data_IF_014301677219
#
_entry.id   IF_014301677219
#
_cell.length_a   1.000
_cell.length_b   1.000
_cell.length_c   1.000
_cell.angle_alpha   90.00
_cell.angle_beta   90.00
_cell.angle_gamma   90.00
#
_symmetry.space_group_name_H-M   'P 1'
#
loop_
_entity.id
_entity.type
_entity.pdbx_description
1 polymer ?
#
# COMPACT_ATOMS: atom_id res chain seq x y z
N UNK A 1 27.09 3.94 -0.28
CA UNK A 1 27.38 4.48 -1.00
C UNK A 1 25.97 3.47 -1.85
N UNK A 2 24.71 4.78 -2.24
CA UNK A 2 23.95 4.29 -2.64
C UNK A 2 24.24 3.55 -4.35
N UNK A 3 23.39 2.47 -4.42
CA UNK A 3 23.22 1.82 -5.10
C UNK A 3 23.02 2.37 -6.59
N UNK A 4 22.13 3.23 -6.52
CA UNK A 4 21.43 3.88 -8.09
C UNK A 4 22.99 4.93 -8.59
N UNK A 5 23.74 5.73 -7.40
CA UNK A 5 24.33 6.43 -7.55
C UNK A 5 25.91 5.58 -8.50
N UNK A 6 26.13 4.60 -7.68
CA UNK A 6 26.89 3.75 -8.28
C UNK A 6 26.98 3.16 -9.88
N UNK A 7 25.22 2.93 -10.21
CA UNK A 7 24.57 2.69 -11.70
C UNK A 7 25.42 4.00 -12.83
N UNK A 8 24.53 5.11 -11.84
CA UNK A 8 24.69 6.18 -13.03
C UNK A 8 26.42 6.65 -13.37
N UNK A 9 27.38 6.91 -12.30
CA UNK A 9 28.87 6.74 -12.68
C UNK A 9 29.49 5.60 -13.71
N UNK A 10 28.78 4.24 -12.98
CA UNK A 10 29.01 3.00 -14.35
C UNK A 10 29.08 3.44 -15.87
N UNK A 11 27.89 3.96 -15.94
CA UNK A 11 27.29 3.87 -17.01
C UNK A 11 27.91 5.27 -18.20
N UNK A 12 27.95 6.08 -17.21
CA UNK A 12 28.97 7.38 -17.95
C UNK A 12 30.29 7.23 -18.29
N UNK A 13 30.87 6.02 -17.39
CA UNK A 13 32.34 5.34 -18.03
C UNK A 13 32.20 4.77 -19.57
N UNK A 14 31.01 4.08 -19.83
CA UNK A 14 30.91 3.07 -20.65
C UNK A 14 29.95 3.35 -21.78
N UNK A 15 29.28 4.53 -21.37
CA UNK A 15 28.40 5.74 -22.87
C UNK A 15 28.89 6.46 -22.92
N UNK A 16 28.64 7.15 -23.92
CA UNK A 16 28.77 8.38 -24.71
C UNK A 16 28.05 9.37 -25.36
N UNK A 17 27.84 10.70 -25.68
CA UNK A 17 26.81 11.50 -26.14
C UNK A 17 25.45 11.32 -26.25
N UNK A 18 24.58 10.85 -27.31
CA UNK A 18 23.39 11.21 -27.42
C UNK A 18 22.51 9.36 -26.84
N UNK A 19 23.70 8.59 -26.52
CA UNK A 19 23.06 7.04 -26.22
C UNK A 19 23.33 7.09 -24.33
N UNK A 20 24.49 8.24 -24.17
CA UNK A 20 24.71 7.93 -22.67
C UNK A 20 23.63 9.05 -22.24
N UNK A 21 22.96 10.24 -22.59
CA UNK A 21 21.53 10.68 -21.94
C UNK A 21 20.31 9.92 -22.41
N UNK A 22 19.99 9.26 -23.40
CA UNK A 22 19.45 8.06 -23.44
C UNK A 22 18.73 7.44 -22.54
N UNK A 23 20.24 6.39 -22.38
CA UNK A 23 20.38 5.11 -21.17
C UNK A 23 19.91 5.78 -19.76
N UNK A 24 20.56 6.92 -19.31
CA UNK A 24 20.69 7.69 -18.01
C UNK A 24 18.77 8.26 -17.86
N UNK A 25 18.23 8.70 -18.56
CA UNK A 25 17.00 9.06 -18.89
C UNK A 25 16.42 7.54 -19.14
N UNK A 26 16.32 6.08 -19.27
CA UNK A 26 15.87 5.00 -19.43
C UNK A 26 15.80 4.59 -18.27
N UNK A 27 16.93 4.81 -17.48
CA UNK A 27 17.13 4.44 -16.12
C UNK A 27 16.53 5.22 -15.34
N UNK A 28 16.53 6.48 -15.02
CA UNK A 28 15.67 7.38 -14.26
C UNK A 28 14.25 6.92 -14.05
N UNK A 29 13.67 6.68 -15.70
CA UNK A 29 12.52 6.62 -15.91
C UNK A 29 12.11 4.59 -15.09
N UNK A 30 13.06 3.79 -15.27
CA UNK A 30 12.61 2.08 -15.40
C UNK A 30 13.24 1.85 -13.83
N UNK A 31 14.37 2.32 -13.02
CA UNK A 31 14.15 2.58 -11.52
C UNK A 31 13.14 3.21 -10.67
N UNK A 32 12.88 3.93 -11.08
CA UNK A 32 12.00 4.78 -10.34
C UNK A 32 10.03 3.76 -10.66
N UNK A 33 10.62 3.37 -11.27
CA UNK A 33 9.09 2.48 -11.33
C UNK A 33 9.09 0.33 -11.33
N UNK A 34 10.22 -0.12 -11.45
CA UNK A 34 10.03 -1.08 -10.93
C UNK A 34 10.43 -0.81 -9.31
N UNK A 35 11.64 -0.58 -8.79
CA UNK A 35 11.84 -0.91 -7.30
C UNK A 35 11.17 -0.23 -6.63
N UNK A 36 10.65 0.92 -6.94
CA UNK A 36 9.51 1.58 -5.86
C UNK A 36 8.24 0.85 -5.28
N UNK A 37 7.99 -0.57 -6.33
CA UNK A 37 6.71 -0.82 -5.49
C UNK A 37 7.22 -1.96 -4.94
N UNK A 38 8.40 -2.56 -4.53
CA UNK A 38 8.98 -3.59 -3.85
C UNK A 38 9.87 -3.53 -2.75
N UNK A 39 10.35 -1.58 -2.50
CA UNK A 39 11.08 -1.58 -1.40
C UNK A 39 10.62 -0.14 -0.78
N UNK A 40 10.99 0.10 0.51
CA UNK A 40 10.46 1.44 1.17
C UNK A 40 11.65 1.77 0.45
N UNK A 41 11.84 2.90 -0.18
CA UNK A 41 12.55 3.50 -0.66
C UNK A 41 13.00 4.96 0.37
N UNK A 42 13.75 4.50 1.29
CA UNK A 42 14.20 5.54 2.69
C UNK A 42 14.78 7.00 1.54
N UNK A 43 15.11 7.36 -0.12
CA UNK A 43 15.58 7.94 -0.60
C UNK A 43 15.30 9.09 -1.15
N UNK A 44 14.12 9.63 -1.44
CA UNK A 44 13.87 10.93 -2.33
C UNK A 44 14.64 11.72 -2.41
N UNK A 45 15.57 12.05 -1.32
CA UNK A 45 17.15 13.38 -1.54
C UNK A 45 17.99 12.96 -2.47
N UNK A 46 17.75 11.02 -2.81
CA UNK A 46 18.80 10.72 -3.64
C UNK A 46 18.21 10.97 -4.86
N UNK A 47 16.98 11.04 -5.37
CA UNK A 47 16.63 11.02 -6.23
C UNK A 47 16.13 12.27 -7.25
N UNK A 48 16.37 13.73 -6.06
CA UNK A 48 16.32 14.31 -6.47
C UNK A 48 17.68 15.35 -6.43
N UNK A 49 18.65 14.72 -6.30
CA UNK A 49 20.28 14.96 -6.21
C UNK A 49 20.20 14.39 -7.76
N UNK A 50 19.94 13.36 -8.15
CA UNK A 50 20.31 12.82 -8.88
C UNK A 50 19.44 13.47 -10.10
N UNK A 51 17.86 13.84 -10.29
CA UNK A 51 17.47 15.34 -11.24
C UNK A 51 17.92 16.31 -11.24
N UNK A 52 18.77 16.99 -10.39
CA UNK A 52 19.46 18.06 -10.21
C UNK A 52 20.83 17.75 -11.34
N UNK A 53 21.49 16.85 -10.60
CA UNK A 53 22.79 16.46 -11.11
C UNK A 53 23.06 16.22 -12.58
N UNK A 54 21.83 15.18 -13.47
CA UNK A 54 21.75 14.42 -14.97
C UNK A 54 20.48 15.26 -14.81
N UNK A 55 19.66 15.93 -14.54
CA UNK A 55 18.31 16.51 -15.37
C UNK A 55 18.54 16.94 -16.99
N UNK A 56 19.83 17.58 -16.75
CA UNK A 56 19.62 18.85 -18.02
C UNK A 56 20.62 18.02 -18.96
N UNK A 57 20.98 16.45 -18.75
CA UNK A 57 21.70 15.83 -19.59
C UNK A 57 20.33 14.95 -20.53
N UNK A 58 19.16 14.94 -19.99
CA UNK A 58 17.84 14.40 -20.74
C UNK A 58 17.67 15.38 -21.52
N UNK A 59 17.18 14.41 -22.79
CA UNK A 59 17.18 15.08 -23.97
C UNK A 59 15.98 15.63 -24.22
N UNK A 60 14.44 14.96 -23.88
CA UNK A 60 13.62 15.40 -24.24
C UNK A 60 13.17 15.92 -22.63
N UNK A 61 12.74 17.70 -22.30
CA UNK A 61 11.92 17.87 -21.32
C UNK A 61 10.60 17.50 -20.85
N UNK A 62 10.08 16.82 -21.78
CA UNK A 62 8.61 15.93 -21.15
C UNK A 62 8.84 14.87 -20.18
N UNK A 63 10.21 14.04 -20.42
CA UNK A 63 10.40 12.71 -19.76
C UNK A 63 11.12 13.32 -18.19
N UNK A 64 11.23 14.67 -18.15
CA UNK A 64 12.12 15.40 -17.07
C UNK A 64 10.85 15.37 -16.28
N UNK A 65 9.83 16.43 -16.93
CA UNK A 65 8.38 16.97 -15.93
C UNK A 65 7.82 15.77 -15.51
N UNK A 66 7.69 14.75 -16.70
CA UNK A 66 6.95 13.62 -16.39
C UNK A 66 7.75 12.72 -14.64
N UNK A 67 9.07 12.33 -14.82
CA UNK A 67 10.32 11.85 -13.93
C UNK A 67 9.49 12.94 -13.12
N UNK A 68 9.46 14.31 -12.51
CA UNK A 68 9.47 15.02 -11.47
C UNK A 68 8.38 14.66 -10.90
N UNK A 69 7.06 15.27 -12.15
CA UNK A 69 5.83 14.50 -11.55
C UNK A 69 5.56 13.16 -10.54
N UNK A 70 5.96 12.56 -11.35
CA UNK A 70 5.87 10.80 -10.76
C UNK A 70 6.68 10.98 -9.26
N UNK A 71 7.95 11.54 -8.69
CA UNK A 71 8.45 11.89 -7.28
C UNK A 71 7.78 12.86 -6.62
N UNK A 72 7.43 13.67 -6.97
CA UNK A 72 6.66 14.44 -5.93
C UNK A 72 4.86 13.92 -5.74
N UNK A 73 4.32 13.27 -6.76
CA UNK A 73 3.49 11.88 -6.50
C UNK A 73 3.16 11.09 -5.39
N UNK A 74 4.87 10.31 -5.11
CA UNK A 74 4.75 9.44 -4.88
C UNK A 74 5.60 10.17 -3.32
N UNK A 75 6.77 11.13 -3.23
CA UNK A 75 6.11 11.77 -1.48
C UNK A 75 5.13 12.21 -1.31
N UNK A 76 4.13 12.81 -1.92
CA UNK A 76 3.11 13.16 -1.35
C UNK A 76 2.06 11.89 -0.90
N UNK A 77 2.29 10.87 -1.35
CA UNK A 77 1.83 9.50 -1.18
C UNK A 77 2.08 9.25 0.12
N UNK A 78 3.68 9.24 -0.04
CA UNK A 78 4.66 8.78 1.52
C UNK A 78 4.15 9.69 2.82
N UNK A 79 3.78 10.77 2.27
CA UNK A 79 3.29 11.90 3.36
C UNK A 79 2.20 11.52 4.23
N UNK A 80 1.14 10.98 3.25
CA UNK A 80 -0.29 10.93 3.96
C UNK A 80 -0.36 9.51 4.00
N UNK A 81 0.58 8.38 3.74
CA UNK A 81 0.52 7.07 4.12
C UNK A 81 1.12 7.04 5.44
N UNK A 82 2.01 7.96 5.69
CA UNK A 82 2.97 7.46 6.91
C UNK A 82 2.37 7.16 8.12
N UNK A 83 3.11 6.38 9.09
CA UNK A 83 2.73 5.93 10.25
C UNK A 83 2.18 7.21 11.09
N UNK A 84 0.98 7.68 11.76
CA UNK A 84 0.23 8.54 12.77
C UNK A 84 -1.12 9.38 11.70
N UNK A 85 -0.50 9.25 10.22
CA UNK A 85 -1.21 10.15 9.60
C UNK A 85 -2.86 9.30 9.05
N UNK A 86 -3.62 10.18 9.51
CA UNK A 86 -4.92 9.35 9.10
C UNK A 86 -5.49 8.92 8.17
N UNK A 87 -5.98 7.28 8.10
CA UNK A 87 -6.29 7.13 7.07
C UNK A 87 -7.50 7.42 6.30
N UNK A 88 -7.37 7.43 4.97
CA UNK A 88 -8.43 7.71 3.99
C UNK A 88 -9.98 7.55 4.13
N UNK A 89 -10.58 7.94 4.32
CA UNK A 89 -11.94 7.35 4.77
C UNK A 89 -12.15 6.97 3.71
N UNK A 90 -13.58 5.65 3.71
CA UNK A 90 -14.07 5.58 2.68
C UNK A 90 -15.96 5.05 3.19
N UNK A 91 -16.62 4.79 1.89
CA UNK A 91 -17.87 4.44 1.83
C UNK A 91 -17.99 3.48 1.18
N UNK A 92 -18.49 2.06 1.56
CA UNK A 92 -18.07 0.74 0.62
C UNK A 92 -19.48 0.12 1.55
N UNK A 93 -19.65 -1.18 0.49
CA UNK A 93 -20.99 -1.60 0.81
C UNK A 93 -20.89 -3.58 0.74
N UNK A 94 -21.33 -4.04 1.69
CA UNK A 94 -21.11 -5.27 1.53
C UNK A 94 -22.13 -6.15 0.59
N UNK A 95 -22.01 -7.14 0.92
CA UNK A 95 -22.85 -8.21 -0.28
C UNK A 95 -24.43 -7.92 -0.64
N UNK A 96 -25.02 -7.71 0.47
CA UNK A 96 -26.10 -7.18 1.26
C UNK A 96 -26.57 -5.69 0.48
N UNK A 97 -25.68 -5.20 0.50
CA UNK A 97 -25.84 -3.35 0.00
C UNK A 97 -25.48 -2.54 1.73
N UNK A 98 -25.64 -3.03 2.67
CA UNK A 98 -25.30 -2.41 3.84
C UNK A 98 -23.97 -1.59 3.72
N UNK A 99 -23.81 -0.13 3.78
CA UNK A 99 -22.67 0.55 3.98
C UNK A 99 -21.97 0.51 5.01
N UNK A 100 -20.24 0.93 4.43
CA UNK A 100 -19.55 0.54 6.09
C UNK A 100 -18.79 2.20 5.62
N UNK A 101 -18.03 2.91 6.67
CA UNK A 101 -17.36 3.82 6.35
C UNK A 101 -15.98 3.44 7.54
N UNK A 102 -14.61 3.85 7.50
CA UNK A 102 -13.83 3.75 8.39
C UNK A 102 -14.16 4.02 9.95
N UNK A 103 -14.73 5.16 10.38
CA UNK A 103 -15.55 6.03 11.31
C UNK A 103 -16.40 4.79 12.09
N UNK A 104 -16.86 3.61 11.21
CA UNK A 104 -17.70 2.49 11.75
C UNK A 104 -16.80 1.46 12.50
N UNK A 105 -15.83 1.65 12.31
CA UNK A 105 -15.13 1.20 13.37
C UNK A 105 -14.19 1.80 14.36
N UNK A 106 -14.49 2.88 15.27
CA UNK A 106 -14.17 4.07 15.63
C UNK A 106 -13.45 3.03 16.96
N UNK A 107 -12.59 3.27 17.72
CA UNK A 107 -12.24 2.32 18.63
C UNK A 107 -11.60 1.11 18.77
N UNK A 108 -11.68 0.81 17.40
CA UNK A 108 -10.98 -0.87 17.34
C UNK A 108 -9.62 -0.56 16.18
N UNK A 109 -8.47 -1.35 16.65
CA UNK A 109 -7.77 -1.74 15.54
C UNK A 109 -8.42 -2.09 14.18
N UNK A 110 -8.22 -1.58 13.45
CA UNK A 110 -8.93 -2.17 11.72
C UNK A 110 -7.23 -3.13 10.74
N UNK A 111 -7.66 -4.33 10.71
CA UNK A 111 -6.55 -5.37 9.13
C UNK A 111 -7.31 -5.01 8.12
N UNK A 112 -6.86 -4.12 7.05
CA UNK A 112 -7.57 -4.01 5.99
C UNK A 112 -6.51 -5.00 4.94
N UNK A 113 -7.38 -5.83 4.25
CA UNK A 113 -6.98 -6.63 3.09
C UNK A 113 -7.56 -6.30 1.43
N UNK A 114 -6.44 -5.26 1.28
CA UNK A 114 -6.85 -5.23 -0.66
C UNK A 114 -6.53 -6.46 -1.13
N UNK A 115 -7.60 -6.59 -2.03
CA UNK A 115 -7.69 -7.90 -2.98
C UNK A 115 -8.84 -8.30 -4.08
N UNK A 116 -8.48 -9.18 -4.89
CA UNK A 116 -9.49 -9.43 -6.01
C UNK A 116 -9.97 -11.11 -6.24
N UNK A 117 -10.91 -11.07 -6.61
CA UNK A 117 -11.07 -13.47 -7.20
C UNK A 117 -10.00 -13.50 -8.17
N UNK A 118 -10.01 -12.16 -8.80
CA UNK A 118 -8.72 -12.88 -10.24
C UNK A 118 -7.03 -13.28 -9.35
N UNK A 119 -7.12 -12.74 -7.94
CA UNK A 119 -5.48 -12.46 -7.32
C UNK A 119 -5.28 -13.45 -7.06
N UNK A 120 -4.58 -14.13 -7.47
CA UNK A 120 -3.60 -15.30 -7.30
C UNK A 120 -2.80 -15.62 -5.57
N UNK A 121 -2.25 -15.42 -5.79
CA UNK A 121 -1.21 -14.53 -4.10
C UNK A 121 -2.58 -14.04 -3.29
N UNK A 122 -3.21 -13.12 -3.59
CA UNK A 122 -4.50 -13.12 -2.61
C UNK A 122 -5.11 -14.39 -1.98
N UNK A 123 -5.45 -15.28 -3.29
CA UNK A 123 -5.88 -16.44 -2.69
C UNK A 123 -4.96 -17.60 -1.96
N UNK A 124 -4.13 -17.27 -2.52
CA UNK A 124 -3.15 -18.31 -1.13
C UNK A 124 -2.86 -17.53 -0.09
N UNK A 125 -3.21 -16.37 0.33
CA UNK A 125 -3.00 -16.16 1.72
C UNK A 125 -4.11 -16.49 2.98
N UNK A 126 -5.43 -16.86 1.92
CA UNK A 126 -6.77 -17.18 2.98
C UNK A 126 -6.45 -17.98 4.06
N UNK A 127 -5.76 -19.11 3.59
CA UNK A 127 -5.61 -20.36 4.70
C UNK A 127 -4.88 -19.59 5.92
N UNK A 128 -4.25 -19.34 5.97
CA UNK A 128 -2.96 -18.26 7.04
C UNK A 128 -4.06 -16.84 7.70
N UNK A 129 -4.79 -16.13 6.47
CA UNK A 129 -5.63 -15.05 7.11
C UNK A 129 -7.07 -15.93 7.51
N UNK A 130 -7.60 -16.77 7.84
CA UNK A 130 -8.69 -17.52 8.41
C UNK A 130 -8.07 -17.80 9.92
N UNK A 131 -6.71 -18.15 10.22
CA UNK A 131 -6.18 -18.62 11.37
C UNK A 131 -6.01 -17.25 12.09
N UNK A 132 -5.50 -15.82 11.13
CA UNK A 132 -5.05 -14.88 12.19
C UNK A 132 -6.46 -13.87 12.49
N UNK A 133 -7.81 -14.44 11.99
CA UNK A 133 -9.09 -14.38 12.02
C UNK A 133 -9.74 -14.93 13.26
N UNK A 134 -9.30 -16.31 13.36
CA UNK A 134 -9.68 -16.78 14.43
C UNK A 134 -8.94 -16.78 15.72
N UNK A 135 -7.40 -16.33 15.56
CA UNK A 135 -7.26 -16.26 16.49
C UNK A 135 -7.29 -14.76 17.39
N UNK A 136 -7.69 -13.99 16.68
CA UNK A 136 -8.67 -12.68 17.43
C UNK A 136 -10.02 -12.56 17.58
N UNK A 137 -10.91 -13.53 17.41
CA UNK A 137 -12.30 -13.64 16.82
C UNK A 137 -13.09 -13.74 18.50
N UNK A 138 -12.24 -13.43 19.45
CA UNK A 138 -12.54 -12.88 20.48
C UNK A 138 -12.24 -11.42 21.62
N UNK A 139 -11.01 -11.22 20.35
CA UNK A 139 -11.29 -9.60 20.91
C UNK A 139 -12.35 -8.51 20.15
N UNK A 140 -12.78 -7.97 20.94
CA UNK A 140 -14.10 -7.33 20.10
C UNK A 140 -13.14 -5.51 19.51
N UNK A 141 -12.19 -5.70 19.98
CA UNK A 141 -11.14 -4.17 19.81
C UNK A 141 -10.48 -4.21 18.60
N UNK A 142 -10.60 -5.58 17.67
CA UNK A 142 -9.97 -5.64 16.49
C UNK A 142 -11.20 -6.11 15.52
N UNK A 143 -10.82 -5.60 14.41
CA UNK A 143 -11.50 -6.16 13.31
C UNK A 143 -11.25 -6.44 11.87
N UNK A 144 -11.33 -7.33 11.07
CA UNK A 144 -10.49 -7.72 9.62
C UNK A 144 -11.75 -7.34 8.85
N UNK A 145 -11.16 -6.72 7.40
CA UNK A 145 -11.77 -5.92 6.58
C UNK A 145 -11.52 -6.15 5.11
N UNK A 146 -11.76 -7.06 4.54
CA UNK A 146 -11.46 -7.29 3.20
C UNK A 146 -11.91 -6.33 2.19
N UNK A 147 -11.46 -5.64 1.13
CA UNK A 147 -11.96 -4.55 0.39
C UNK A 147 -11.81 -5.24 -1.32
N UNK A 148 -12.78 -5.69 -2.01
CA UNK A 148 -12.54 -6.11 -3.17
C UNK A 148 -12.49 -5.05 -4.10
N UNK A 149 -11.38 -5.01 -4.45
CA UNK A 149 -11.29 -4.32 -6.30
C UNK A 149 -11.03 -5.03 -7.51
N UNK A 150 -12.27 -5.94 -7.68
CA UNK A 150 -12.69 -6.55 -8.49
C UNK A 150 -13.99 -5.47 -9.04
N UNK A 151 -14.13 -5.34 -10.78
CA UNK A 151 -14.31 -4.39 -11.18
C UNK A 151 -15.71 -4.55 -11.33
N UNK A 152 -16.28 -5.60 -11.36
CA UNK A 152 -17.86 -5.86 -11.35
C UNK A 152 -18.34 -6.76 -10.08
N UNK A 153 -19.07 -6.14 -9.13
CA UNK A 153 -19.88 -6.72 -7.96
C UNK A 153 -20.17 -8.15 -8.52
N UNK A 154 -20.91 -8.32 -9.23
CA UNK A 154 -21.22 -9.78 -10.17
C UNK A 154 -19.93 -10.57 -9.80
N UNK A 155 -18.31 -10.08 -10.16
CA UNK A 155 -17.29 -10.87 -10.14
C UNK A 155 -17.08 -10.98 -8.65
N UNK A 156 -17.13 -10.42 -7.80
CA UNK A 156 -16.21 -10.09 -6.87
C UNK A 156 -17.65 -11.37 -5.65
N UNK A 157 -19.00 -10.96 -6.18
CA UNK A 157 -19.44 -11.97 -5.61
C UNK A 157 -19.45 -13.64 -5.93
N UNK A 158 -19.70 -14.01 -6.97
CA UNK A 158 -19.20 -14.82 -8.00
C UNK A 158 -18.08 -15.45 -8.06
N UNK A 159 -17.38 -15.16 -8.38
CA UNK A 159 -15.60 -15.67 -8.54
C UNK A 159 -15.29 -15.83 -7.17
N UNK A 160 -15.49 -14.12 -6.04
CA UNK A 160 -14.72 -13.73 -4.76
C UNK A 160 -15.13 -14.60 -3.75
N UNK A 161 -16.62 -14.15 -3.13
CA UNK A 161 -17.05 -14.68 -1.78
C UNK A 161 -17.56 -16.02 -1.98
N UNK A 162 -18.38 -16.61 -2.97
CA UNK A 162 -19.23 -18.03 -3.50
C UNK A 162 -17.54 -18.54 -3.24
N UNK A 163 -16.88 -18.50 -3.79
CA UNK A 163 -16.00 -19.95 -4.60
C UNK A 163 -14.70 -20.13 -3.37
N UNK A 164 -14.62 -18.93 -2.75
CA UNK A 164 -13.25 -18.90 -2.19
C UNK A 164 -13.61 -18.49 0.04
N UNK A 165 -15.20 -18.21 0.18
CA UNK A 165 -15.30 -17.86 1.22
C UNK A 165 -14.76 -16.91 2.42
N UNK A 166 -14.02 -16.17 1.83
CA UNK A 166 -12.98 -15.09 2.74
C UNK A 166 -13.57 -14.71 3.89
N UNK A 167 -12.56 -14.87 5.04
CA UNK A 167 -12.90 -14.40 6.52
C UNK A 167 -12.98 -13.04 6.48
N UNK A 168 -13.78 -12.58 7.62
CA UNK A 168 -13.86 -10.91 8.27
C UNK A 168 -14.92 -10.37 7.35
N UNK A 169 -15.24 -9.26 7.19
CA UNK A 169 -16.11 -8.43 6.72
C UNK A 169 -15.46 -8.29 5.68
N UNK A 170 -16.68 -8.20 4.45
CA UNK A 170 -16.07 -8.49 2.74
C UNK A 170 -16.91 -7.40 2.30
N UNK A 171 -16.44 -6.24 1.97
CA UNK A 171 -16.62 -4.79 1.33
C UNK A 171 -16.09 -5.21 -0.12
N UNK A 172 -16.44 -3.78 -1.02
CA UNK A 172 -16.40 -3.97 -2.49
C UNK A 172 -16.32 -2.45 -3.09
N UNK A 173 -15.16 -2.26 -3.59
CA UNK A 173 -14.62 -0.76 -3.66
C UNK A 173 -15.61 -0.16 -4.58
N UNK A 174 -16.21 -0.63 -5.29
CA UNK A 174 -17.58 -0.28 -6.76
C UNK A 174 -16.80 -0.48 -7.82
N UNK A 175 -17.44 0.05 -8.42
CA UNK A 175 -16.97 -0.29 -10.14
C UNK A 175 -15.43 0.39 -10.56
N UNK A 176 -15.10 -0.32 -11.46
CA UNK A 176 -13.54 0.28 -11.80
C UNK A 176 -12.73 -0.11 -11.17
N UNK A 177 -12.50 -1.16 -10.35
CA UNK A 177 -11.42 -2.12 -9.79
C UNK A 177 -10.08 -0.71 -9.36
N UNK A 178 -9.08 -1.10 -10.00
CA UNK A 178 -8.06 0.17 -9.86
C UNK A 178 -8.56 1.43 -9.91
N UNK A 179 -9.30 1.83 -10.58
CA UNK A 179 -9.44 2.99 -10.57
C UNK A 179 -11.08 3.89 -9.74
N UNK A 180 -11.75 2.94 -8.71
CA UNK A 180 -12.48 3.03 -7.67
C UNK A 180 -12.02 4.04 -7.19
N UNK A 181 -12.48 4.87 -6.34
CA UNK A 181 -12.20 5.85 -5.12
C UNK A 181 -11.39 5.41 -3.93
N UNK A 182 -11.32 4.17 -3.35
CA UNK A 182 -10.91 3.51 -2.43
C UNK A 182 -9.28 3.34 -2.89
N UNK A 183 -9.23 2.31 -4.32
CA UNK A 183 -7.80 2.24 -4.95
C UNK A 183 -7.36 3.33 -4.87
N UNK A 184 -7.71 4.24 -5.54
CA UNK A 184 -7.50 5.81 -5.62
C UNK A 184 -6.42 6.20 -4.03
N UNK A 185 -7.45 6.35 -3.20
CA UNK A 185 -7.46 7.03 -2.15
C UNK A 185 -6.47 6.41 -1.29
N UNK A 186 -6.37 4.99 -1.13
CA UNK A 186 -5.44 4.17 -0.23
C UNK A 186 -4.19 3.71 -1.58
N UNK A 187 -3.65 4.16 -2.62
CA UNK A 187 -2.92 4.02 -3.81
C UNK A 187 -2.89 2.54 -3.86
N UNK A 188 -3.92 1.70 -4.20
CA UNK A 188 -3.48 0.51 -3.90
C UNK A 188 -2.79 0.01 -5.42
N UNK A 189 -1.53 -0.11 -5.64
CA UNK A 189 -0.53 -0.57 -6.76
C UNK A 189 -0.72 -1.72 -7.50
N UNK A 190 -1.08 -2.56 -6.28
CA UNK A 190 -0.81 -4.13 -6.21
C UNK A 190 -1.60 -4.75 -5.26
N UNK A 191 -1.94 -6.23 -5.64
CA UNK A 191 -2.65 -6.97 -4.80
C UNK A 191 -1.94 -8.43 -4.32
N UNK A 192 -2.07 -8.74 -3.17
CA UNK A 192 -2.58 -8.59 -2.38
C UNK A 192 -2.11 -7.33 -1.15
N UNK A 193 -2.34 -6.55 -0.87
CA UNK A 193 -2.50 -4.98 0.06
C UNK A 193 -2.95 -5.04 1.22
N UNK A 194 -1.84 -4.84 2.39
CA UNK A 194 -2.33 -5.14 3.52
C UNK A 194 -2.05 -3.49 4.72
N UNK A 195 -2.66 -3.65 5.36
CA UNK A 195 -2.56 -2.21 6.33
C UNK A 195 -3.56 -2.33 7.53
N UNK A 196 -2.52 -1.83 8.54
CA UNK A 196 -3.00 -1.76 9.88
C UNK A 196 -3.39 0.12 10.58
N UNK A 197 -4.63 -0.09 10.68
CA UNK A 197 -4.90 1.77 10.81
C UNK A 197 -5.66 0.92 12.95
N UNK A 198 -5.44 2.02 13.94
CA UNK A 198 -5.68 1.80 15.04
C UNK A 198 -6.82 2.81 15.04
N UNK A 199 -7.48 2.71 15.97
CA UNK A 199 -8.85 3.08 16.59
C UNK A 199 -9.46 3.97 16.64
N UNK A 200 -8.29 5.24 16.39
CA UNK A 200 -8.59 6.66 16.20
C UNK A 200 -8.87 7.29 14.71
N UNK A 201 -8.33 6.02 13.77
CA UNK A 201 -8.45 6.27 12.34
C UNK A 201 -7.15 6.43 12.05
N UNK A 202 -5.87 6.44 12.90
CA UNK A 202 -4.72 6.67 12.15
C UNK A 202 -3.87 5.47 11.84
N UNK A 203 -3.00 5.55 10.79
CA UNK A 203 -2.15 4.57 10.14
C UNK A 203 -1.07 3.83 10.90
N UNK A 204 -1.22 2.97 11.24
CA UNK A 204 -0.15 1.93 12.30
C UNK A 204 0.82 1.41 10.90
N UNK A 205 0.65 1.21 10.50
CA UNK A 205 1.37 0.52 9.27
C UNK A 205 0.52 0.17 7.39
N UNK A 206 1.10 1.15 6.60
CA UNK A 206 0.32 1.08 5.61
C UNK A 206 0.47 -0.23 4.43
N UNK A 207 2.04 -0.67 4.57
CA UNK A 207 2.65 -1.85 4.72
C UNK A 207 2.57 -3.21 5.55
N UNK A 208 1.70 -3.71 6.01
CA UNK A 208 1.74 -4.54 7.19
C UNK A 208 1.47 -5.62 6.45
N UNK A 209 2.68 -6.53 7.74
CA UNK A 209 2.60 -7.94 6.86
C UNK A 209 1.61 -8.87 6.68
N UNK A 210 1.67 -9.51 6.08
CA UNK A 210 1.07 -10.40 5.40
C UNK A 210 0.19 -11.38 6.23
N UNK A 211 -0.63 -12.08 6.47
CA UNK A 211 -1.52 -13.43 7.05
C UNK A 211 -0.37 -14.40 7.03
N UNK A 212 0.22 -14.83 6.36
CA UNK A 212 1.19 -15.71 5.87
C UNK A 212 2.71 -15.52 6.59
N UNK A 213 3.07 -14.41 7.16
CA UNK A 213 3.93 -13.72 7.99
C UNK A 213 3.92 -14.07 9.89
N UNK A 214 2.42 -15.33 9.94
CA UNK A 214 2.13 -15.71 10.99
C UNK A 214 2.52 -14.67 12.78
N UNK A 215 3.50 -15.23 13.42
CA UNK A 215 3.86 -14.22 14.34
C UNK A 215 4.23 -12.59 14.17
N UNK A 216 4.77 -12.56 13.16
CA UNK A 216 5.04 -11.05 13.02
C UNK A 216 3.96 -10.24 12.38
N UNK A 217 2.44 -10.21 11.96
CA UNK A 217 1.13 -9.74 12.10
C UNK A 217 0.32 -9.97 13.11
N UNK A 218 0.59 -11.12 13.96
CA UNK A 218 -0.29 -11.30 15.36
C UNK A 218 0.67 -10.38 15.95
N UNK A 219 1.62 -10.00 16.32
CA UNK A 219 2.67 -9.18 17.09
C UNK A 219 2.18 -7.68 16.84
N UNK A 220 1.95 -7.24 15.80
CA UNK A 220 1.75 -5.79 15.63
C UNK A 220 0.29 -5.52 15.41
N UNK A 221 -0.68 -6.61 15.37
CA UNK A 221 -2.11 -6.35 16.12
C UNK A 221 -2.31 -6.55 17.89
N UNK A 222 -1.50 -7.56 18.36
CA UNK A 222 -1.47 -7.41 19.93
C UNK A 222 -0.89 -6.10 20.34
N UNK A 223 0.51 -5.29 19.79
CA UNK A 223 1.04 -4.34 19.78
C UNK A 223 0.20 -3.00 19.81
N UNK A 224 -0.66 -3.37 18.88
CA UNK A 224 -1.40 -1.86 18.35
C UNK A 224 -2.79 -2.07 19.68
N UNK A 225 -3.29 -3.42 19.95
CA UNK A 225 -4.02 -2.99 21.03
C UNK A 225 -3.72 -2.57 22.16
N UNK A 226 -2.41 -3.05 23.01
CA UNK A 226 -1.64 -2.46 23.91
C UNK A 226 -1.93 -1.16 24.09
N UNK A 227 -1.18 -0.57 22.38
CA UNK A 227 -1.39 1.00 22.95
C UNK A 227 -2.65 1.83 23.32
N UNK A 228 -3.56 1.34 23.01
CA UNK A 228 -5.21 1.72 23.03
C UNK A 228 -5.12 1.25 24.72
N UNK A 229 -4.72 0.69 24.93
CA UNK A 229 -5.48 0.40 26.71
C UNK A 229 -4.42 0.83 27.95
N UNK A 230 -3.29 1.23 27.02
CA UNK A 230 -2.48 2.43 27.83
C UNK A 230 -2.79 3.65 27.95
N UNK A 231 -3.25 4.05 27.18
CA UNK A 231 -3.50 5.33 26.49
C UNK A 231 -2.98 6.33 26.62
N UNK A 232 -2.79 7.74 26.06
CA UNK A 232 -1.49 8.65 25.32
C UNK A 232 -0.59 8.73 26.44
N UNK A 233 -0.98 8.86 27.63
CA UNK A 233 -0.41 9.57 29.13
C UNK A 233 0.93 8.74 28.77
N UNK A 234 1.05 7.57 28.78
CA UNK A 234 2.59 6.68 29.42
C UNK A 234 3.30 7.18 28.01
N UNK A 235 3.39 7.74 26.92
CA UNK A 235 4.44 8.25 26.16
C UNK A 235 4.96 9.15 26.47
N UNK A 236 4.75 9.96 27.42
CA UNK A 236 4.92 11.23 27.78
C UNK A 236 6.46 11.19 28.70
N UNK A 237 6.81 10.43 29.28
CA UNK A 237 7.96 9.94 29.76
C UNK A 237 9.53 9.91 29.03
#
# INVERSE_FOLDING_TARGET
>A
LNPYAFHFEEIKKITKGKLQKIVLASILQSDFVYNYEYEPVADFPVYDSLLERYGKEIPNPEVLVATRSKIDIKKHQRAITATGQPAPDFLLADSSGKTYSLKDFAGKTVYIDAWASWCGPCIAELPDYKKLVDKFKDRQAVIFVSVSIDDTKTAWIEKGLNKHHPPGLQLWAGKGGWRSTFAKNYYISGVPQYMLVDGEGKIIDFNAPRPSSGEKIGNAIAEALKKKELGPAYFKM
#
